data_IF_597705552406
#
_entry.id   IF_597705552406
#
_cell.length_a   1.000
_cell.length_b   1.000
_cell.length_c   1.000
_cell.angle_alpha   90.00
_cell.angle_beta   90.00
_cell.angle_gamma   90.00
#
_symmetry.space_group_name_H-M   'P 1'
#
loop_
_entity.id
_entity.type
_entity.pdbx_description
1 polymer ?
#
# COMPACT_ATOMS: atom_id res chain seq x y z
N UNK A 1 10.68 9.76 1.34
CA UNK A 1 9.77 10.49 0.01
C UNK A 1 8.83 11.04 0.44
N UNK A 2 9.41 12.30 1.34
CA UNK A 2 8.44 14.01 1.64
C UNK A 2 7.05 13.26 2.46
N UNK A 3 6.23 14.26 2.56
CA UNK A 3 6.71 15.27 2.69
C UNK A 3 7.23 15.87 4.28
N UNK A 4 8.05 16.72 4.30
CA UNK A 4 8.42 16.90 6.05
C UNK A 4 7.96 18.12 6.01
N UNK A 5 6.55 18.79 5.99
CA UNK A 5 6.30 20.22 6.65
C UNK A 5 4.67 19.47 6.12
N UNK A 6 4.01 20.76 7.05
CA UNK A 6 1.85 20.84 6.98
C UNK A 6 1.98 21.63 5.61
N UNK A 7 2.84 22.22 4.78
CA UNK A 7 2.62 22.69 3.64
C UNK A 7 1.74 21.93 2.35
N UNK A 8 1.17 21.98 2.07
CA UNK A 8 0.27 21.90 0.23
C UNK A 8 1.10 21.03 -0.41
N UNK A 9 0.99 19.75 -0.64
CA UNK A 9 1.77 18.73 -1.53
C UNK A 9 1.05 18.45 -2.53
N UNK A 10 1.24 17.77 -3.82
CA UNK A 10 0.97 16.57 -4.40
C UNK A 10 1.42 15.31 -4.38
N UNK A 11 0.26 14.64 -3.59
CA UNK A 11 0.95 13.19 -3.46
C UNK A 11 1.16 12.41 -4.11
N UNK A 12 0.82 12.41 -5.72
CA UNK A 12 0.98 11.72 -6.78
C UNK A 12 2.41 11.08 -7.11
N UNK A 13 3.37 12.12 -7.25
CA UNK A 13 4.59 12.31 -7.64
C UNK A 13 5.57 10.98 -6.29
N UNK A 14 5.09 11.49 -4.87
CA UNK A 14 5.70 10.75 -3.46
C UNK A 14 5.05 9.66 -3.56
N UNK A 15 3.71 9.38 -3.60
CA UNK A 15 3.34 7.64 -3.49
C UNK A 15 3.79 7.12 -4.85
N UNK A 16 4.03 7.92 -6.04
CA UNK A 16 4.97 6.60 -7.30
C UNK A 16 5.92 6.21 -6.94
N UNK A 17 7.27 7.24 -6.08
CA UNK A 17 8.23 7.32 -5.87
C UNK A 17 8.60 6.26 -5.05
N UNK A 18 7.75 5.97 -3.85
CA UNK A 18 7.60 4.62 -2.86
C UNK A 18 7.16 3.25 -3.44
N UNK A 19 5.99 3.37 -4.51
CA UNK A 19 6.03 2.35 -4.85
C UNK A 19 7.03 1.77 -6.38
N UNK A 20 8.02 2.99 -7.04
CA UNK A 20 9.16 2.49 -7.85
C UNK A 20 10.21 1.68 -7.06
N UNK A 21 10.12 2.48 -5.69
CA UNK A 21 11.50 2.05 -4.69
C UNK A 21 11.25 0.65 -4.27
N UNK A 22 10.10 0.06 -4.11
CA UNK A 22 9.65 -1.31 -3.83
C UNK A 22 9.58 -2.16 -4.80
N UNK A 23 9.45 -1.68 -5.73
CA UNK A 23 9.03 -2.62 -6.84
C UNK A 23 10.45 -2.59 -7.73
N UNK A 24 11.59 -1.99 -7.32
CA UNK A 24 12.82 -2.08 -7.67
C UNK A 24 14.20 -2.61 -6.84
N UNK A 25 13.30 -3.26 -5.45
CA UNK A 25 13.67 -4.24 -4.26
C UNK A 25 14.88 -3.28 -3.51
N UNK A 26 14.84 -2.06 -3.62
CA UNK A 26 15.56 -1.41 -2.89
C UNK A 26 14.83 -1.35 -1.59
N UNK A 27 13.65 -1.53 -1.48
CA UNK A 27 12.79 -1.86 -0.27
C UNK A 27 11.78 -3.34 -0.27
N UNK A 28 11.02 -3.96 0.86
CA UNK A 28 10.65 -5.30 0.76
C UNK A 28 9.27 -4.67 0.61
N UNK A 29 8.79 -3.73 1.34
CA UNK A 29 7.70 -2.90 1.57
C UNK A 29 7.41 -1.60 1.34
N UNK A 30 6.53 -0.67 0.68
CA UNK A 30 6.09 0.56 1.04
C UNK A 30 4.91 0.76 1.96
N UNK A 31 4.63 2.04 2.64
CA UNK A 31 3.26 2.57 3.00
C UNK A 31 3.25 3.78 2.61
N UNK A 32 1.97 4.39 2.15
CA UNK A 32 1.70 5.94 1.39
C UNK A 32 0.62 6.44 2.60
N UNK A 33 0.44 7.36 2.23
CA UNK A 33 -0.67 7.98 3.33
C UNK A 33 -1.19 9.57 3.00
N UNK A 34 -2.68 9.85 2.97
CA UNK A 34 -3.34 11.07 2.81
C UNK A 34 -4.48 11.35 3.14
N UNK A 35 -4.91 12.34 3.36
CA UNK A 35 -6.68 12.51 3.78
C UNK A 35 -7.37 11.03 3.32
N UNK A 36 -7.52 10.83 2.23
CA UNK A 36 -8.55 9.31 2.53
C UNK A 36 -7.91 8.37 1.99
N UNK A 37 -6.82 8.30 1.91
CA UNK A 37 -5.14 7.03 1.21
C UNK A 37 -6.07 6.58 -0.60
N UNK A 38 -7.13 7.11 -0.69
CA UNK A 38 -7.79 6.84 -2.22
C UNK A 38 -6.57 7.56 -3.77
N UNK A 39 -6.20 8.59 -3.50
CA UNK A 39 -5.35 9.23 -4.08
C UNK A 39 -3.93 8.84 -4.02
N UNK A 40 -3.44 8.60 -3.01
CA UNK A 40 -2.30 7.72 -2.83
C UNK A 40 -2.23 6.05 -3.45
N UNK A 41 -2.77 5.41 -3.15
CA UNK A 41 -2.89 4.56 -3.35
C UNK A 41 -3.38 4.10 -5.39
N UNK A 42 -4.15 5.15 -5.81
CA UNK A 42 -3.95 5.08 -7.29
C UNK A 42 -2.55 5.46 -7.73
N UNK A 43 -2.18 6.96 -7.16
CA UNK A 43 -1.28 6.93 -8.02
C UNK A 43 0.34 5.69 -7.96
N UNK A 44 0.45 5.10 -6.75
CA UNK A 44 1.32 4.03 -6.65
C UNK A 44 0.93 2.51 -7.36
N UNK A 45 -0.66 2.62 -7.28
CA UNK A 45 -0.75 1.64 -8.79
C UNK A 45 -0.33 1.63 -9.80
N UNK A 46 -0.16 2.52 -10.31
CA UNK A 46 0.48 3.58 -11.83
C UNK A 46 2.02 2.64 -11.96
N UNK A 47 2.97 2.36 -11.08
CA UNK A 47 4.01 1.47 -11.50
C UNK A 47 3.71 -0.07 -11.19
N UNK A 48 4.03 -0.72 -12.34
CA UNK A 48 3.81 -1.93 -13.02
C UNK A 48 4.64 -2.49 -11.85
N UNK A 49 4.15 -3.60 -11.31
CA UNK A 49 4.55 -4.72 -10.62
C UNK A 49 4.42 -3.96 -8.75
N UNK A 50 3.68 -2.77 -8.22
CA UNK A 50 3.20 -2.22 -7.40
C UNK A 50 1.49 -2.69 -7.09
N UNK A 51 1.47 -3.29 -5.94
CA UNK A 51 -0.04 -3.57 -5.41
C UNK A 51 -0.44 -2.91 -4.31
N UNK A 52 -0.44 -1.72 -4.41
CA UNK A 52 -1.06 -0.86 -3.14
C UNK A 52 -2.62 -1.17 -2.73
N UNK A 53 -2.57 -1.64 -1.21
CA UNK A 53 -4.14 -1.59 -0.92
C UNK A 53 -4.35 -0.55 0.14
N UNK A 54 -5.31 0.32 0.01
CA UNK A 54 -6.47 0.82 0.67
C UNK A 54 -6.80 0.21 1.80
N UNK A 55 -6.54 0.40 3.37
CA UNK A 55 -6.64 -0.57 4.69
C UNK A 55 -6.98 0.69 5.09
N UNK A 56 -8.44 0.31 5.58
CA UNK A 56 -9.00 1.79 6.40
C UNK A 56 -9.10 0.14 8.08
N UNK A 57 -9.10 -0.71 7.71
CA UNK A 57 -9.64 -1.82 9.21
C UNK A 57 -8.02 -2.56 9.08
N UNK A 58 -8.42 -3.59 10.44
CA UNK A 58 -7.06 -4.73 10.38
C UNK A 58 -7.88 -6.12 9.36
N UNK A 59 -9.11 -5.72 9.14
CA UNK A 59 -9.12 -7.13 8.29
C UNK A 59 -8.56 -7.06 6.94
N UNK A 60 -9.01 -5.49 6.28
CA UNK A 60 -8.84 -5.54 4.96
C UNK A 60 -7.19 -5.17 4.77
N UNK A 61 -6.23 -5.17 6.03
CA UNK A 61 -4.79 -4.97 5.80
C UNK A 61 -4.32 -6.98 5.55
N UNK A 62 -4.97 -7.71 6.63
CA UNK A 62 -4.74 -8.91 6.53
C UNK A 62 -5.32 -9.67 5.07
N UNK A 63 -6.16 -9.24 4.56
CA UNK A 63 -6.35 -9.58 3.24
C UNK A 63 -5.43 -9.49 2.06
N UNK A 64 -5.35 -8.17 1.83
CA UNK A 64 -4.68 -7.77 1.05
C UNK A 64 -3.00 -8.36 1.09
N UNK A 65 -2.72 -8.09 2.19
CA UNK A 65 -1.64 -9.36 2.65
C UNK A 65 -2.10 -11.13 2.03
N UNK A 66 -2.56 -11.35 2.40
CA UNK A 66 -2.78 -13.06 2.42
C UNK A 66 -2.94 -13.54 0.50
N UNK A 67 -4.19 -12.46 0.35
CA UNK A 67 -4.68 -13.14 -0.80
C UNK A 67 -4.53 -12.29 -1.85
N UNK A 68 -3.73 -11.16 -1.58
CA UNK A 68 -3.09 -10.06 -3.18
C UNK A 68 -1.65 -9.60 -2.93
N UNK A 69 -1.00 -10.58 -2.19
CA UNK A 69 0.43 -10.71 -1.79
C UNK A 69 0.70 -8.48 -2.08
N UNK A 70 0.16 -7.89 -1.12
CA UNK A 70 0.07 -6.54 -1.58
C UNK A 70 1.26 -5.76 -0.97
N UNK A 71 2.77 -4.84 -1.74
CA UNK A 71 3.57 -4.81 -1.57
C UNK A 71 3.71 -3.06 -0.94
N UNK A 72 2.52 -2.15 -1.62
CA UNK A 72 2.04 -0.79 -0.39
C UNK A 72 1.13 -0.92 -0.09
N UNK A 73 1.15 -0.70 1.19
CA UNK A 73 0.04 -0.61 2.08
C UNK A 73 -0.16 1.37 1.73
N UNK A 74 -1.49 1.75 1.46
CA UNK A 74 -2.39 2.93 2.40
C UNK A 74 -3.03 2.94 3.19
N UNK A 75 -3.30 3.93 3.48
CA UNK A 75 -4.15 4.79 5.14
C UNK A 75 -3.98 5.80 4.83
N UNK A 76 -6.01 6.32 5.14
CA UNK A 76 -6.63 7.61 4.64
C UNK A 76 -6.38 7.95 7.01
N UNK A 77 -5.43 9.13 6.56
CA UNK A 77 -5.03 9.87 7.86
C UNK A 77 -6.16 10.57 8.05
N UNK A 78 -7.38 10.64 7.36
CA UNK A 78 -8.68 11.37 8.04
C UNK A 78 -9.28 10.62 7.94
N UNK A 79 -9.39 9.24 8.05
CA UNK A 79 -10.51 8.17 8.24
C UNK A 79 -9.83 7.38 9.24
N UNK A 80 -8.83 7.04 9.91
CA UNK A 80 -8.53 6.28 10.85
C UNK A 80 -7.61 6.87 11.81
N UNK A 81 -8.16 6.56 13.07
CA UNK A 81 -7.45 6.83 14.08
C UNK A 81 -6.02 6.36 14.65
N UNK A 82 -5.50 7.18 15.39
CA UNK A 82 -3.76 6.75 14.80
C UNK A 82 -3.65 5.10 15.95
N UNK A 83 -4.65 4.92 16.80
CA UNK A 83 -4.16 3.63 17.40
C UNK A 83 -4.31 2.49 16.48
N UNK A 84 -5.72 2.41 15.48
CA UNK A 84 -6.24 1.73 14.56
C UNK A 84 -5.08 1.66 13.38
N UNK A 85 -4.57 2.55 12.88
CA UNK A 85 -3.64 3.04 12.00
C UNK A 85 -2.64 1.98 12.49
N UNK A 86 -2.08 2.03 13.58
CA UNK A 86 -0.77 1.61 14.22
C UNK A 86 -0.88 -0.07 14.06
N UNK A 87 -2.15 -0.42 15.11
CA UNK A 87 -2.83 -2.08 14.65
C UNK A 87 -2.69 -2.62 12.80
N UNK A 88 -3.44 -1.50 12.13
CA UNK A 88 -3.71 -1.87 10.61
C UNK A 88 -1.79 -2.25 10.06
N UNK A 89 -0.70 -1.51 10.43
CA UNK A 89 0.65 -1.62 9.88
C UNK A 89 1.14 -3.00 10.33
N UNK A 90 1.18 -3.24 11.79
CA UNK A 90 1.44 -4.30 12.22
C UNK A 90 0.48 -5.54 11.82
N UNK A 91 -0.49 -5.77 11.48
CA UNK A 91 -1.32 -6.60 10.75
C UNK A 91 -0.54 -7.14 9.78
N UNK A 92 -0.41 -5.58 8.86
CA UNK A 92 0.17 -6.05 7.18
C UNK A 92 1.40 -6.41 7.34
N UNK A 93 2.45 -6.03 8.24
CA UNK A 93 3.46 -6.34 8.31
C UNK A 93 4.28 -7.59 8.47
N UNK A 94 2.92 -8.46 9.61
CA UNK A 94 2.83 -9.84 10.21
C UNK A 94 2.50 -10.78 9.14
N UNK A 95 1.48 -10.46 8.46
CA UNK A 95 0.94 -11.27 7.24
C UNK A 95 1.31 -11.96 6.36
N UNK A 96 1.63 -13.15 6.24
CA UNK A 96 2.28 -13.94 5.49
C UNK A 96 0.75 -14.21 3.74
N UNK A 97 2.16 -13.81 3.19
CA UNK A 97 1.20 -14.29 1.63
C UNK A 97 0.80 -15.57 1.33
N UNK A 98 -0.70 -16.23 0.82
CA UNK A 98 -1.07 -17.60 0.87
C UNK A 98 -0.60 -18.59 -0.48
N UNK A 99 -0.20 -18.00 -1.58
CA UNK A 99 0.29 -18.24 -2.61
C UNK A 99 -1.08 -19.15 -3.47
N UNK A 100 -1.07 -20.44 -4.15
CA UNK A 100 -1.79 -21.04 -4.15
C UNK A 100 -2.49 -20.62 -5.49
N UNK A 101 -3.84 -20.32 -5.38
CA UNK A 101 -5.13 -19.81 -6.20
C UNK A 101 -4.89 -18.09 -6.24
N UNK A 102 -4.29 -17.54 -5.30
CA UNK A 102 -4.11 -16.10 -5.11
C UNK A 102 -2.88 -15.59 -6.06
N UNK A 103 -1.83 -16.30 -6.28
CA UNK A 103 -0.99 -16.11 -6.96
C UNK A 103 -1.19 -16.09 -8.16
N UNK A 104 -2.01 -17.39 -8.90
CA UNK A 104 -2.31 -16.98 -10.09
C UNK A 104 -3.33 -15.54 -10.45
N UNK A 105 -3.98 -15.51 -9.94
CA UNK A 105 -4.86 -13.99 -9.48
C UNK A 105 -3.83 -12.96 -9.43
N UNK A 106 -2.17 -12.52 -9.33
CA UNK A 106 -1.46 -11.64 -9.29
C UNK A 106 -0.93 -11.97 -10.52
N UNK A 107 -0.54 -12.78 -11.08
CA UNK A 107 -0.47 -13.59 -12.54
C UNK A 107 -0.84 -12.79 -13.52
N UNK A 108 -2.50 -12.69 -12.96
CA UNK A 108 -3.06 -12.06 -14.45
C UNK A 108 -3.04 -10.03 -14.28
N UNK A 109 -2.52 -9.89 -12.83
CA UNK A 109 -2.65 -8.39 -12.87
C UNK A 109 -1.47 -7.84 -13.04
N UNK A 110 0.09 -8.81 -13.61
CA UNK A 110 1.04 -8.27 -13.65
C UNK A 110 0.88 -8.45 -15.99
N UNK A 111 -0.17 -9.19 -16.21
CA UNK A 111 -0.70 -8.95 -17.71
C UNK A 111 -1.27 -7.80 -18.31
N UNK A 112 -1.78 -6.82 -17.00
CA UNK A 112 -2.37 -5.40 -17.46
C UNK A 112 -1.54 -4.17 -17.46
#
# INVERSE_FOLDING_TARGET
>A
FGTDSTESVDYAPICAAVARFVVAGDADRGIVMGGSGQGEQMAANKIHGARAALCNDVWMAAMSRRHNNANVLSIGARVVAPAMAQEIVDVWLSTDFEGGRHQRRIDQLEQI
#
